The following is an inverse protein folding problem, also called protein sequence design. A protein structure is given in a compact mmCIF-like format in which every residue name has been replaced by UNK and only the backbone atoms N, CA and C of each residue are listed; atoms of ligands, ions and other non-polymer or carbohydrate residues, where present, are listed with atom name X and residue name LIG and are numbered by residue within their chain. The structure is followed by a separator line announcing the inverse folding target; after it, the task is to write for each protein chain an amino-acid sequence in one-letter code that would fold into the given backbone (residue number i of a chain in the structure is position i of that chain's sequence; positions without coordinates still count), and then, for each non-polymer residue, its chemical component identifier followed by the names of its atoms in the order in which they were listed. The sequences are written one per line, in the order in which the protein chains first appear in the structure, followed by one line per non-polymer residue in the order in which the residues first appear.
data_IF_319161539655
#
_entry.id   IF_319161539655
#
_cell.length_a   1.000
_cell.length_b   1.000
_cell.length_c   1.000
_cell.angle_alpha   90.00
_cell.angle_beta   90.00
_cell.angle_gamma   90.00
#
_symmetry.space_group_name_H-M   'P 1'
#
loop_
_entity.id
_entity.type
_entity.pdbx_description
1 polymer ?
#
# COMPACT_ATOMS: atom_id res chain seq x y z
N UNK A 1 22.06 -1.80 -3.67
CA UNK A 1 21.10 -1.75 -4.28
C UNK A 1 19.67 -2.42 -3.68
N UNK A 2 18.46 -1.74 -3.33
CA UNK A 2 17.39 -2.48 -2.72
C UNK A 2 17.00 -3.47 -2.76
N UNK A 3 16.99 -4.65 -2.43
CA UNK A 3 16.39 -5.82 -2.97
C UNK A 3 14.87 -5.71 -2.97
N UNK A 4 13.97 -5.56 -4.27
CA UNK A 4 12.72 -5.93 -3.92
C UNK A 4 12.34 -7.00 -3.29
N UNK A 5 13.42 -7.78 -3.33
CA UNK A 5 12.98 -9.39 -3.02
C UNK A 5 12.20 -9.58 -1.47
N UNK A 6 12.73 -8.51 -0.59
CA UNK A 6 12.50 -8.73 0.53
C UNK A 6 11.05 -7.63 1.32
N UNK A 7 10.01 -7.73 0.23
CA UNK A 7 9.53 -7.06 0.29
C UNK A 7 7.57 -7.93 0.48
N UNK A 8 6.56 -7.68 1.56
CA UNK A 8 5.76 -8.55 1.98
C UNK A 8 5.08 -8.92 0.07
N UNK A 9 4.34 -10.12 -0.03
CA UNK A 9 3.19 -10.17 -1.00
C UNK A 9 2.27 -9.17 -1.20
N UNK A 10 1.65 -8.76 -0.46
CA UNK A 10 0.36 -7.90 -0.27
C UNK A 10 1.35 -6.53 -0.44
N UNK A 11 2.14 -6.14 -0.16
CA UNK A 11 2.72 -4.94 -0.29
C UNK A 11 3.47 -4.83 -1.55
N UNK A 12 3.91 -5.53 -2.14
CA UNK A 12 4.20 -5.83 -3.39
C UNK A 12 2.94 -5.39 -4.14
N UNK A 13 1.82 -6.02 -4.13
CA UNK A 13 0.56 -5.57 -5.24
C UNK A 13 -0.27 -4.70 -4.77
N UNK A 14 0.30 -4.39 -3.84
CA UNK A 14 -0.83 -2.67 -3.51
C UNK A 14 0.70 -1.39 -4.14
N UNK A 15 2.08 -1.62 -3.92
CA UNK A 15 2.82 -0.80 -4.91
C UNK A 15 2.83 -1.08 -6.51
N UNK A 16 1.97 -2.25 -6.96
CA UNK A 16 1.89 -2.22 -8.36
C UNK A 16 0.68 -1.69 -8.74
N UNK A 17 -0.32 -1.82 -7.64
CA UNK A 17 -1.88 -0.93 -7.73
C UNK A 17 -1.22 0.28 -7.91
N UNK A 18 -0.60 1.01 -7.15
CA UNK A 18 -0.69 2.50 -7.21
C UNK A 18 0.35 2.87 -8.60
N UNK A 19 1.39 2.29 -8.73
CA UNK A 19 1.92 2.62 -10.41
C UNK A 19 1.06 2.06 -11.17
N UNK A 20 0.09 1.13 -11.58
CA UNK A 20 -0.90 1.32 -12.66
C UNK A 20 -1.83 2.18 -12.24
N UNK A 21 -2.61 3.18 -11.41
CA UNK A 21 -3.13 4.20 -11.28
C UNK A 21 -2.35 5.06 -11.60
N UNK A 22 -1.18 5.43 -11.15
CA UNK A 22 -0.56 6.60 -11.88
C UNK A 22 -0.05 6.34 -12.97
N UNK A 23 -0.29 5.70 -13.87
CA UNK A 23 0.40 5.84 -15.27
C UNK A 23 -0.91 6.27 -15.76
N UNK A 24 -2.04 5.68 -15.30
CA UNK A 24 -3.57 5.79 -15.76
C UNK A 24 -3.72 7.74 -16.23
N UNK A 25 -2.78 8.41 -15.44
CA UNK A 25 -3.41 9.65 -14.63
C UNK A 25 -1.81 10.56 -15.17
N UNK A 26 -1.27 10.41 -16.60
CA UNK A 26 -0.03 11.40 -16.70
C UNK A 26 1.02 11.17 -15.49
N UNK A 27 1.22 9.66 -15.36
CA UNK A 27 2.03 9.25 -13.94
C UNK A 27 1.95 10.35 -12.90
N UNK A 28 0.48 10.72 -12.42
CA UNK A 28 0.28 11.53 -11.23
C UNK A 28 -1.07 10.28 -10.54
N UNK A 29 -0.86 10.65 -9.31
CA UNK A 29 -1.34 9.34 -8.18
C UNK A 29 -2.69 10.69 -7.72
N UNK A 30 -4.06 10.17 -7.89
CA UNK A 30 -4.76 11.19 -7.78
C UNK A 30 -5.51 11.22 -6.19
N UNK A 31 -5.95 11.75 -6.12
CA UNK A 31 -6.25 12.27 -4.49
C UNK A 31 -7.16 10.97 -3.91
N UNK A 32 -7.53 10.38 -4.46
CA UNK A 32 -8.49 8.76 -4.10
C UNK A 32 -7.43 8.13 -3.71
N UNK A 33 -6.52 7.28 -4.98
CA UNK A 33 -5.80 6.72 -4.24
C UNK A 33 -4.68 7.07 -2.99
N UNK A 34 -4.49 8.30 -2.98
CA UNK A 34 -3.64 8.66 -1.93
C UNK A 34 -4.54 8.70 -0.78
N UNK A 35 -5.65 9.32 -0.60
CA UNK A 35 -6.39 8.76 0.96
C UNK A 35 -6.79 7.20 1.34
N UNK A 36 -6.63 6.31 -0.18
CA UNK A 36 -7.13 4.77 0.10
C UNK A 36 -5.92 4.23 1.10
N UNK A 37 -4.52 4.84 0.51
CA UNK A 37 -3.22 4.58 0.82
C UNK A 37 -3.13 5.23 2.91
N UNK A 38 -3.21 6.37 2.80
CA UNK A 38 -3.17 6.50 3.74
C UNK A 38 -4.14 6.10 5.27
N UNK A 39 -5.49 5.29 4.49
CA UNK A 39 -6.53 5.06 5.55
C UNK A 39 -5.68 3.51 5.42
N UNK A 40 -4.73 2.32 4.42
CA UNK A 40 -4.75 1.30 4.71
C UNK A 40 -3.53 1.54 5.87
N UNK A 41 -2.46 2.25 5.53
CA UNK A 41 -1.09 2.90 6.57
C UNK A 41 -2.13 2.93 7.96
N UNK A 42 -3.29 3.77 8.07
CA UNK A 42 -4.22 3.61 9.61
C UNK A 42 -4.66 2.21 9.91
N UNK A 43 -5.11 1.74 8.71
CA UNK A 43 -6.24 0.74 9.69
C UNK A 43 -5.44 -0.60 9.37
N UNK A 44 -4.37 -0.85 8.57
CA UNK A 44 -3.43 -2.29 8.67
C UNK A 44 -2.13 -1.88 9.23
N UNK A 45 -1.83 -1.39 10.00
CA UNK A 45 -0.57 -0.92 10.68
C UNK A 45 0.66 -2.23 10.43
N UNK A 46 0.23 -3.26 10.99
CA UNK A 46 1.09 -3.99 11.19
C UNK A 46 1.47 -4.60 9.85
N UNK A 47 1.04 -4.91 8.35
CA UNK A 47 1.35 -4.93 7.25
C UNK A 47 2.62 -4.06 6.53
N UNK A 48 2.36 -2.71 7.53
CA UNK A 48 3.65 -1.80 7.49
C UNK A 48 4.64 -1.84 8.37
N UNK A 49 4.12 -1.99 9.43
CA UNK A 49 5.92 -1.83 10.22
C UNK A 49 6.51 -2.28 9.96
N UNK A 50 7.25 -3.71 8.97
CA UNK A 50 8.03 -4.13 9.11
C UNK A 50 8.67 -3.88 7.61
N UNK A 51 8.01 -3.10 6.84
CA UNK A 51 8.95 -2.24 5.32
C UNK A 51 9.34 -1.75 5.50
N UNK A 52 10.55 -2.40 4.98
CA UNK A 52 11.41 -1.02 4.34
C UNK A 52 11.59 -0.23 3.46
N UNK A 53 11.42 1.32 4.22
CA UNK A 53 11.25 2.06 3.07
C UNK A 53 11.75 2.55 1.46
N UNK A 54 12.95 1.77 1.78
CA UNK A 54 13.70 2.23 0.54
C UNK A 54 13.60 0.82 -0.44
N UNK A 55 13.12 -0.41 -0.11
CA UNK A 55 12.78 -1.71 -1.06
C UNK A 55 11.46 -1.04 -1.81
N UNK A 56 10.39 -0.44 -0.40
CA UNK A 56 9.39 0.20 -1.37
C UNK A 56 9.39 0.77 -1.85
N UNK A 57 10.26 1.85 -2.20
CA UNK A 57 10.42 2.89 -2.74
C UNK A 57 11.39 2.50 -4.23
N UNK A 58 12.03 1.35 -4.16
CA UNK A 58 12.64 0.24 -5.20
C UNK A 58 11.73 -0.32 -5.92
N UNK A 59 10.64 -0.92 -5.40
CA UNK A 59 9.56 -1.24 -6.13
C UNK A 59 8.54 -0.68 -7.02
N UNK A 60 7.77 0.72 -6.08
CA UNK A 60 7.92 2.12 -6.78
C UNK A 60 8.35 2.38 -7.77
N UNK A 61 9.45 2.61 -7.92
CA UNK A 61 10.42 2.77 -9.06
C UNK A 61 10.21 2.17 -9.91
N UNK A 62 10.56 0.50 -9.93
CA UNK A 62 11.06 -0.35 -11.23
C UNK A 62 9.59 -0.33 -11.88
N UNK A 63 8.03 -0.31 -11.25
CA UNK A 63 7.26 0.02 -12.12
C UNK A 63 7.02 1.07 -12.84
N UNK A 64 7.80 1.67 -12.71
CA UNK A 64 7.90 3.05 -13.43
C UNK A 64 7.10 4.33 -13.05
N UNK A 65 6.72 4.21 -11.48
CA UNK A 65 5.89 5.58 -11.07
C UNK A 65 6.84 6.73 -11.11
N UNK A 66 6.58 7.93 -10.86
CA UNK A 66 7.48 9.14 -10.78
C UNK A 66 8.18 9.33 -9.97
N UNK A 67 9.26 9.97 -9.49
CA UNK A 67 10.18 9.98 -8.33
C UNK A 67 9.01 10.88 -7.23
N UNK A 68 8.28 12.10 -7.54
CA UNK A 68 8.28 12.80 -6.79
C UNK A 68 6.30 11.81 -5.87
N UNK A 69 5.62 11.53 -7.04
CA UNK A 69 4.41 10.21 -5.66
C UNK A 69 5.43 9.05 -5.22
N UNK A 70 6.55 8.62 -5.29
CA UNK A 70 7.62 8.08 -4.60
C UNK A 70 7.61 8.59 -3.67
N UNK A 71 8.55 10.12 -3.26
CA UNK A 71 8.69 9.98 -2.35
C UNK A 71 7.64 10.88 -1.39
N UNK A 72 6.41 11.21 -1.71
CA UNK A 72 5.07 11.17 -1.07
C UNK A 72 4.63 9.91 -0.07
N UNK A 73 4.50 8.71 -1.24
CA UNK A 73 4.11 7.68 -0.80
C UNK A 73 5.18 7.47 0.88
N UNK A 74 6.41 7.17 0.20
CA UNK A 74 7.60 6.96 1.36
C UNK A 74 7.66 7.76 2.57
N UNK A 75 7.56 8.87 1.93
CA UNK A 75 7.17 9.93 3.17
C UNK A 75 5.70 9.96 4.61
N UNK A 76 4.58 9.45 3.74
CA UNK A 76 3.41 8.71 4.63
C UNK A 76 3.83 7.30 5.64
N UNK A 77 4.26 6.71 4.48
CA UNK A 77 4.89 5.37 4.87
C UNK A 77 5.63 5.68 6.64
N UNK A 78 6.49 6.13 6.44
CA UNK A 78 7.83 6.52 7.73
C UNK A 78 7.24 7.16 8.66
N UNK A 79 6.16 8.26 8.01
CA UNK A 79 5.11 8.71 9.21
C UNK A 79 4.33 7.91 10.23
N UNK A 80 3.73 7.08 9.50
CA UNK A 80 2.62 5.57 9.84
C UNK A 80 3.73 5.22 11.16
N UNK A 81 4.27 4.43 10.43
CA UNK A 81 5.73 3.65 11.08
C UNK A 81 6.24 4.89 12.27
N UNK A 82 6.30 5.97 11.87
CA UNK A 82 6.53 6.76 13.43
C UNK A 82 4.98 7.22 14.19
N UNK A 83 4.51 6.20 14.86
CA UNK A 83 2.75 6.58 14.94
C UNK A 83 2.45 7.83 14.92
N UNK A 84 2.88 8.28 13.80
CA UNK A 84 1.72 9.65 13.50
C UNK A 84 0.90 9.55 12.56
N UNK A 85 -0.45 10.20 13.35
CA UNK A 85 -1.68 9.93 12.13
C UNK A 85 -1.54 10.59 11.13
N UNK A 86 -2.46 9.72 10.13
CA UNK A 86 -2.66 10.52 8.63
C UNK A 86 -4.00 10.55 8.68
N UNK A 87 -4.15 11.28 8.20
CA UNK A 87 -5.98 12.09 7.71
C UNK A 87 -6.06 11.08 6.38
N UNK A 88 -6.87 10.22 6.09
CA UNK A 88 -7.70 9.94 4.77
C UNK A 88 -8.58 10.77 4.36
N UNK A 89 -9.03 11.14 3.36
CA UNK A 89 -10.54 11.61 3.09
C UNK A 89 -11.45 10.56 3.84
N UNK A 90 -12.80 11.16 4.40
CA UNK A 90 -13.47 10.89 4.94
C UNK A 90 -14.46 9.53 4.43
N UNK A 91 -14.36 9.73 2.92
CA UNK A 91 -14.62 8.66 1.99
C UNK A 91 -14.49 7.25 1.77
N UNK A 92 -13.00 7.22 2.24
CA UNK A 92 -12.09 5.93 2.31
C UNK A 92 -11.27 5.86 3.96
N UNK A 93 -11.98 6.65 4.77
CA UNK A 93 -11.28 6.28 6.22
C UNK A 93 -11.11 4.73 6.64
N UNK A 94 -12.34 3.64 6.26
CA UNK A 94 -12.48 2.39 6.52
C UNK A 94 -11.62 1.81 5.54
N UNK A 95 -10.82 2.18 4.67
CA UNK A 95 -10.51 1.64 3.55
C UNK A 95 -9.13 0.49 3.64
N UNK A 96 -9.26 -0.61 3.08
CA UNK A 96 -8.20 -1.35 3.27
C UNK A 96 -7.89 -2.54 1.79
N UNK A 97 -6.47 -2.50 1.76
CA UNK A 97 -6.41 -2.76 -0.12
C UNK A 97 -6.50 -4.58 0.44
N UNK A 98 -6.54 -5.31 -0.61
CA UNK A 98 -6.55 -6.32 -0.91
C UNK A 98 -5.55 -6.76 -1.56
N UNK A 99 -4.46 -7.97 -1.72
CA UNK A 99 -5.18 -8.94 -0.30
C UNK A 99 -4.61 -8.60 1.45
N UNK A 100 -5.23 -9.35 2.16
CA UNK A 100 -4.65 -9.36 3.44
C UNK A 100 -3.28 -9.26 3.98
N UNK A 101 -2.69 -8.91 4.87
CA UNK A 101 -1.38 -8.97 5.34
C UNK A 101 -1.10 -10.26 5.45
N UNK A 102 0.22 -10.56 5.33
CA UNK A 102 0.69 -11.80 5.87
C UNK A 102 0.26 -12.35 7.16
N UNK A 103 0.15 -13.75 7.32
CA UNK A 103 -0.23 -14.76 8.51
C UNK A 103 -1.29 -14.10 9.08
N UNK A 104 -1.94 -13.41 8.56
CA UNK A 104 -3.26 -13.43 8.85
C UNK A 104 -4.09 -14.52 8.36
N UNK A 105 -3.74 -15.69 8.70
CA UNK A 105 -4.85 -16.84 7.98
C UNK A 105 -5.98 -16.94 7.75
N UNK A 106 -6.46 -16.58 6.75
CA UNK A 106 -7.94 -16.97 6.40
C UNK A 106 -8.29 -18.24 7.32
N UNK A 107 -8.45 -18.03 8.60
CA UNK A 107 -9.34 -19.06 9.34
C UNK A 107 -11.27 -18.77 8.93
N UNK A 108 -11.33 -19.49 7.80
CA UNK A 108 -12.41 -19.86 7.61
C UNK A 108 -12.83 -20.70 6.35
N UNK A 109 -12.58 -21.86 6.25
CA UNK A 109 -13.05 -22.69 5.37
C UNK A 109 -14.74 -22.95 5.86
N UNK A 110 -15.45 -22.71 4.94
CA UNK A 110 -16.78 -23.19 4.49
C UNK A 110 -17.37 -22.80 3.04
N UNK A 111 -17.22 -24.04 2.69
CA UNK A 111 -18.40 -24.54 1.25
C UNK A 111 -19.24 -23.26 0.96
N UNK A 112 -19.01 -22.79 -0.36
CA UNK A 112 -20.70 -22.57 -0.73
C UNK A 112 -20.50 -24.02 -2.07
N UNK A 113 -21.79 -24.47 -1.46
CA UNK A 113 -22.68 -25.57 -1.96
C UNK A 113 -22.99 -24.45 -3.06
N UNK A 114 -24.05 -25.15 -3.88
CA UNK A 114 -24.60 -24.28 -4.80
C UNK A 114 -26.21 -23.76 -4.15
N UNK A 115 -26.60 -22.98 -5.01
CA UNK A 115 -27.89 -22.23 -4.64
C UNK A 115 -28.31 -21.19 -5.71
#
# INVERSE_FOLDING_TARGET
MANTEDLPPSVVSIAEYLAMKAKGYDNHLKWNEQAMFKADLMNVRRRWYGVAPDAFAGKLRSEGMREQNIVELVDWLKKAQAGRRLVPDRSYRDFVFNPPPEGLDSGRGHQSRDW
#
